data_IF_054700657372
#
_entry.id   IF_054700657372
#
_cell.length_a   1.000
_cell.length_b   1.000
_cell.length_c   1.000
_cell.angle_alpha   90.00
_cell.angle_beta   90.00
_cell.angle_gamma   90.00
#
_symmetry.space_group_name_H-M   'P 1'
#
loop_
_entity.id
_entity.type
_entity.pdbx_description
1 polymer ?
#
# COMPACT_ATOMS: atom_id res chain seq x y z
N UNK A 1 -3.28 3.54 17.02
CA UNK A 1 -3.30 1.80 17.26
C UNK A 1 -2.12 1.22 17.83
N UNK A 2 -2.56 1.33 18.96
CA UNK A 2 -1.13 0.92 19.86
C UNK A 2 -1.45 -0.61 20.78
N UNK A 3 -2.35 -1.23 20.52
CA UNK A 3 -2.97 -2.34 21.25
C UNK A 3 -2.19 -3.68 20.65
N UNK A 4 -1.77 -3.56 19.73
CA UNK A 4 -1.02 -4.83 19.16
C UNK A 4 0.70 -4.84 19.72
N UNK A 5 1.39 -3.73 19.75
CA UNK A 5 2.11 -3.61 20.52
C UNK A 5 2.54 -4.39 21.69
N UNK A 6 2.06 -4.77 22.41
CA UNK A 6 1.49 -4.52 24.16
C UNK A 6 0.89 -6.00 24.26
N UNK A 7 0.92 -6.89 22.70
CA UNK A 7 0.30 -8.34 22.72
C UNK A 7 1.42 -9.37 23.71
N UNK A 8 1.04 -10.12 24.88
CA UNK A 8 1.18 -10.87 25.67
C UNK A 8 2.17 -11.79 24.60
N UNK A 9 3.63 -12.17 24.86
CA UNK A 9 4.24 -13.53 24.03
C UNK A 9 5.24 -12.80 22.68
N UNK A 10 5.32 -11.33 22.53
CA UNK A 10 5.80 -10.78 21.39
C UNK A 10 7.66 -10.54 22.15
N UNK A 11 8.65 -10.81 21.82
CA UNK A 11 9.73 -9.78 22.02
C UNK A 11 9.92 -8.82 22.01
N UNK A 12 11.07 -8.27 22.23
CA UNK A 12 10.93 -6.38 22.08
C UNK A 12 11.17 -6.53 20.95
N UNK A 13 12.27 -7.02 20.28
CA UNK A 13 12.50 -7.00 18.41
C UNK A 13 11.44 -7.12 18.08
N UNK A 14 10.52 -8.06 18.35
CA UNK A 14 9.22 -8.19 17.25
C UNK A 14 8.01 -7.49 17.50
N UNK A 15 8.27 -6.56 18.49
CA UNK A 15 7.10 -5.60 19.25
C UNK A 15 7.47 -4.45 18.81
N UNK A 16 8.74 -4.12 18.02
CA UNK A 16 9.67 -3.08 17.52
C UNK A 16 9.15 -3.19 16.26
N UNK A 17 9.52 -4.56 15.40
CA UNK A 17 9.12 -4.40 13.94
C UNK A 17 8.16 -4.66 14.37
N UNK A 18 6.84 -4.93 14.32
CA UNK A 18 5.46 -4.90 14.16
C UNK A 18 4.83 -3.34 14.73
N UNK A 19 5.42 -2.19 15.59
CA UNK A 19 5.27 -1.15 15.45
C UNK A 19 5.70 -0.14 14.19
N UNK A 20 6.96 -0.31 13.63
CA UNK A 20 7.79 0.08 12.34
C UNK A 20 6.14 -0.29 11.39
N UNK A 21 5.63 -1.70 11.01
CA UNK A 21 5.07 -2.13 10.45
C UNK A 21 3.63 -1.31 10.50
N UNK A 22 2.84 -1.26 11.52
CA UNK A 22 1.79 -0.70 11.78
C UNK A 22 1.75 0.92 11.59
N UNK A 23 3.24 1.36 12.22
CA UNK A 23 3.43 3.03 10.97
C UNK A 23 3.14 3.59 9.72
N UNK A 24 4.23 2.17 8.92
CA UNK A 24 4.43 2.42 7.48
C UNK A 24 3.13 1.82 7.17
N UNK A 25 1.92 1.30 7.65
CA UNK A 25 0.51 0.99 7.18
C UNK A 25 -0.28 2.29 7.36
N UNK A 26 0.37 2.96 8.51
CA UNK A 26 -0.96 4.06 8.92
C UNK A 26 -0.44 4.92 7.46
N UNK A 27 0.89 5.24 7.02
CA UNK A 27 1.31 6.12 6.08
C UNK A 27 0.60 5.77 4.72
N UNK A 28 0.81 4.43 4.64
CA UNK A 28 -0.06 3.60 3.45
C UNK A 28 -1.37 4.17 3.25
N UNK A 29 -2.41 4.27 4.31
CA UNK A 29 -3.49 3.98 4.39
C UNK A 29 -3.63 5.63 3.89
N UNK A 30 -3.04 6.63 4.41
CA UNK A 30 -3.04 8.23 4.06
C UNK A 30 -2.92 8.38 2.68
N UNK A 31 -1.82 7.54 1.93
CA UNK A 31 -1.82 7.61 0.81
C UNK A 31 -2.71 7.30 -0.38
N UNK A 32 -2.64 5.76 0.22
CA UNK A 32 -4.04 5.16 -0.38
C UNK A 32 -5.95 6.11 -0.05
N UNK A 33 -5.96 6.99 0.64
CA UNK A 33 -7.11 7.86 0.89
C UNK A 33 -6.89 8.72 0.29
N UNK A 34 -5.71 9.63 -0.11
CA UNK A 34 -5.23 10.59 -0.93
C UNK A 34 -5.51 9.93 -2.42
N UNK A 35 -4.87 8.97 -2.97
CA UNK A 35 -5.21 8.40 -4.02
C UNK A 35 -6.79 8.47 -4.75
N UNK A 36 -8.06 7.90 -3.53
CA UNK A 36 -9.43 7.93 -3.71
C UNK A 36 -9.86 9.19 -3.79
N UNK A 37 -9.12 10.50 -3.06
CA UNK A 37 -9.78 11.64 -3.33
C UNK A 37 -9.36 12.05 -4.82
N UNK A 38 -7.87 11.54 -5.38
CA UNK A 38 -7.70 12.22 -6.76
C UNK A 38 -8.62 11.53 -8.03
N UNK A 39 -9.11 10.02 -7.49
CA UNK A 39 -9.91 9.38 -8.53
C UNK A 39 -11.02 9.87 -8.74
N UNK A 40 -11.75 10.32 -7.56
CA UNK A 40 -12.83 11.03 -7.52
C UNK A 40 -12.97 12.35 -8.16
N UNK A 41 -12.10 13.19 -8.12
CA UNK A 41 -12.06 14.72 -8.85
C UNK A 41 -10.89 13.97 -10.44
N UNK A 42 -11.05 12.89 -10.63
CA UNK A 42 -10.39 12.54 -11.93
C UNK A 42 -11.70 12.49 -12.98
N UNK A 43 -11.63 13.36 -14.35
CA UNK A 43 -12.66 12.65 -15.12
C UNK A 43 -12.24 12.88 -16.63
N UNK A 44 -12.40 11.67 -17.42
CA UNK A 44 -11.92 11.90 -18.77
C UNK A 44 -12.50 13.35 -19.84
N UNK A 45 -11.21 13.95 -19.87
CA UNK A 45 -11.59 15.12 -20.70
C UNK A 45 -11.13 16.25 -20.07
N UNK A 46 -11.04 15.88 -18.42
CA UNK A 46 -10.20 17.35 -17.39
C UNK A 46 -9.42 17.77 -18.02
N UNK A 47 -8.62 18.97 -18.14
CA UNK A 47 -7.25 19.59 -19.05
C UNK A 47 -6.27 19.21 -17.78
N UNK A 48 -6.49 18.62 -16.61
CA UNK A 48 -5.59 18.17 -15.90
C UNK A 48 -5.58 16.38 -15.72
N UNK A 49 -6.54 15.79 -16.11
CA UNK A 49 -6.37 14.28 -16.26
C UNK A 49 -5.30 13.99 -16.31
N UNK A 50 -3.93 14.23 -17.12
CA UNK A 50 -3.25 13.49 -16.60
C UNK A 50 -2.21 13.69 -15.75
N UNK A 51 -2.39 15.04 -15.10
CA UNK A 51 -1.61 15.21 -13.79
C UNK A 51 -2.02 14.47 -12.71
N UNK A 52 -3.53 14.28 -12.31
CA UNK A 52 -4.74 13.57 -11.65
C UNK A 52 -4.05 12.19 -11.50
N UNK A 53 -4.01 11.59 -12.98
CA UNK A 53 -3.35 9.84 -12.67
C UNK A 53 -1.56 9.76 -12.12
N UNK A 54 -0.59 11.32 -12.53
CA UNK A 54 0.45 10.86 -11.94
C UNK A 54 0.31 11.06 -10.90
N UNK A 55 -0.69 11.76 -9.97
CA UNK A 55 -0.65 11.95 -8.42
C UNK A 55 -1.32 10.97 -8.09
N UNK A 56 -2.43 10.07 -8.67
CA UNK A 56 -2.56 8.77 -8.35
C UNK A 56 -1.55 7.42 -8.12
N UNK A 57 -0.83 7.57 -9.31
CA UNK A 57 0.05 6.75 -9.30
C UNK A 57 1.14 6.88 -8.68
N UNK A 58 1.52 8.42 -7.77
CA UNK A 58 2.62 8.19 -6.78
C UNK A 58 2.02 7.58 -5.72
N UNK A 59 0.85 8.19 -5.54
CA UNK A 59 0.10 8.06 -4.05
C UNK A 59 0.40 6.37 -3.71
N UNK A 60 -0.24 5.57 -4.67
CA UNK A 60 -0.16 4.01 -4.94
C UNK A 60 1.18 3.56 -4.46
N UNK A 61 2.14 3.93 -5.39
CA UNK A 61 3.25 3.55 -5.37
C UNK A 61 4.06 3.69 -4.19
N UNK A 62 3.79 4.61 -3.84
CA UNK A 62 4.62 5.03 -2.09
C UNK A 62 3.80 4.08 -0.76
N UNK A 63 2.13 3.93 -1.05
CA UNK A 63 1.61 2.71 -0.51
C UNK A 63 2.32 1.42 -0.65
N UNK A 64 2.51 0.95 -2.16
CA UNK A 64 3.08 -0.56 -2.16
C UNK A 64 4.34 -0.36 -1.56
N UNK A 65 5.32 0.37 -1.93
CA UNK A 65 6.49 0.83 -1.17
C UNK A 65 6.69 0.50 0.32
N UNK A 66 5.55 0.57 0.97
CA UNK A 66 5.74 1.41 2.63
C UNK A 66 5.27 -0.22 3.00
N UNK A 67 3.87 -1.13 2.21
CA UNK A 67 3.84 -2.15 2.69
C UNK A 67 4.97 -3.13 2.26
N UNK A 68 5.78 -3.20 1.25
CA UNK A 68 7.29 -3.95 0.78
C UNK A 68 8.35 -3.42 2.00
N UNK A 69 8.43 -2.36 2.18
CA UNK A 69 9.04 -1.85 3.40
C UNK A 69 8.68 -2.93 4.82
N UNK A 70 7.78 -2.85 5.32
CA UNK A 70 6.95 -3.58 6.40
C UNK A 70 7.52 -4.61 6.62
N UNK A 71 7.02 -5.35 5.37
CA UNK A 71 7.36 -7.02 5.07
C UNK A 71 8.86 -7.06 5.23
N UNK A 72 9.50 -6.49 4.56
CA UNK A 72 11.33 -6.53 4.65
C UNK A 72 11.57 -6.82 6.05
N UNK A 73 10.93 -5.26 6.80
CA UNK A 73 11.45 -5.15 8.25
C UNK A 73 11.52 -6.59 9.11
N UNK A 74 9.73 -6.77 8.76
CA UNK A 74 9.29 -7.93 10.05
C UNK A 74 9.69 -8.97 9.79
N UNK A 75 9.86 -9.31 8.22
CA UNK A 75 10.58 -10.67 8.06
C UNK A 75 11.46 -10.98 8.39
N UNK A 76 12.78 -9.90 8.17
CA UNK A 76 13.93 -9.92 9.28
C UNK A 76 14.13 -10.11 10.26
N UNK A 77 12.80 -9.63 11.07
CA UNK A 77 13.31 -9.23 12.45
C UNK A 77 11.89 -10.31 13.51
N UNK A 78 11.20 -10.93 13.00
CA UNK A 78 9.92 -11.97 13.62
C UNK A 78 10.34 -13.32 13.33
N UNK A 79 9.31 -14.63 14.33
CA UNK A 79 9.68 -15.51 13.98
C UNK A 79 8.01 -16.18 14.09
N UNK A 80 8.67 -17.37 14.00
CA UNK A 80 7.24 -18.54 14.39
C UNK A 80 5.45 -17.50 13.75
N UNK A 81 4.50 -17.85 14.50
CA UNK A 81 3.21 -18.26 14.32
C UNK A 81 2.78 -16.22 14.12
N UNK A 82 3.74 -15.72 14.85
CA UNK A 82 3.72 -13.69 14.86
C UNK A 82 4.06 -13.68 13.73
N UNK A 83 5.70 -14.32 12.89
CA UNK A 83 6.02 -13.99 11.56
C UNK A 83 4.90 -14.54 10.61
N UNK A 84 4.28 -15.43 10.83
CA UNK A 84 3.26 -15.88 9.54
C UNK A 84 1.93 -15.05 9.56
N UNK A 85 1.06 -14.56 10.69
CA UNK A 85 -0.01 -14.09 10.98
C UNK A 85 0.16 -12.47 10.28
N UNK A 86 1.40 -11.48 10.67
CA UNK A 86 0.74 -10.19 10.38
C UNK A 86 1.98 -10.17 8.97
N UNK A 87 2.97 -11.41 8.60
CA UNK A 87 3.15 -11.11 7.02
C UNK A 87 2.36 -11.69 5.93
N UNK A 88 0.99 -12.51 6.37
CA UNK A 88 0.18 -13.19 5.35
C UNK A 88 -0.64 -11.71 5.30
N UNK A 89 -0.87 -10.93 6.61
CA UNK A 89 -1.68 -9.86 6.43
C UNK A 89 -1.08 -9.03 5.48
N UNK A 90 -0.19 -8.42 5.83
CA UNK A 90 0.59 -7.30 5.17
C UNK A 90 0.96 -7.53 3.34
N UNK A 91 1.05 -8.89 3.34
CA UNK A 91 1.11 -9.60 1.92
C UNK A 91 -0.17 -9.29 0.78
N UNK A 92 -1.07 -9.66 1.18
CA UNK A 92 -2.64 -9.63 1.12
C UNK A 92 -2.46 -8.10 0.64
N UNK A 93 -2.73 -7.12 1.22
CA UNK A 93 -3.27 -5.36 1.45
C UNK A 93 -1.92 -5.16 0.11
N UNK A 94 -0.82 -5.52 0.09
CA UNK A 94 1.07 -5.41 -0.72
C UNK A 94 0.12 -6.00 -2.11
N UNK A 95 -0.43 -7.07 -2.30
CA UNK A 95 -0.86 -7.78 -3.39
C UNK A 95 -2.23 -6.78 -4.32
N UNK A 96 -2.99 -6.57 -3.06
CA UNK A 96 -4.31 -5.22 -3.51
C UNK A 96 -4.15 -4.22 -3.97
N UNK A 97 -2.71 -3.40 -3.36
CA UNK A 97 -2.22 -2.14 -3.91
C UNK A 97 -1.77 -2.50 -4.95
N UNK A 98 -0.95 -3.70 -5.94
CA UNK A 98 -0.44 -3.64 -6.64
C UNK A 98 -1.12 -4.57 -7.89
N UNK A 99 -2.34 -5.17 -7.43
CA UNK A 99 -3.81 -5.06 -8.62
C UNK A 99 -3.98 -3.93 -8.68
N UNK A 100 -4.45 -2.83 -7.93
CA UNK A 100 -4.75 -1.22 -7.68
C UNK A 100 -3.87 -0.41 -8.99
N UNK A 101 -2.48 -0.40 -8.69
CA UNK A 101 -1.96 0.34 -9.32
C UNK A 101 -1.83 -0.07 -11.13
N UNK A 102 -1.95 -1.46 -11.40
CA UNK A 102 -2.26 -1.98 -12.88
C UNK A 102 -3.42 -1.80 -13.12
N UNK A 103 -4.28 -1.70 -12.10
CA UNK A 103 -5.76 -0.70 -12.92
C UNK A 103 -5.67 0.80 -13.29
N UNK A 104 -4.75 1.53 -12.63
CA UNK A 104 -4.88 2.60 -12.53
C UNK A 104 -3.77 2.90 -14.35
N UNK A 105 -2.77 2.24 -14.42
CA UNK A 105 -1.71 1.92 -15.33
C UNK A 105 -2.82 1.69 -16.31
N UNK A 106 -3.31 0.81 -16.58
CA UNK A 106 -4.78 0.98 -17.49
C UNK A 106 -5.51 2.23 -18.18
N UNK A 107 -5.99 2.78 -17.06
CA UNK A 107 -6.55 3.50 -17.31
C UNK A 107 -6.36 4.51 -17.89
N UNK A 108 -5.24 5.38 -17.17
CA UNK A 108 -4.04 5.97 -17.73
C UNK A 108 -4.34 5.99 -18.98
N UNK A 109 -3.75 4.84 -19.88
CA UNK A 109 -3.53 4.95 -21.36
C UNK A 109 -5.26 4.34 -22.25
N UNK A 110 -6.12 4.66 -21.33
CA UNK A 110 -7.76 4.62 -22.46
C UNK A 110 -7.72 3.30 -22.81
N UNK A 111 -8.82 3.34 -23.77
CA UNK A 111 -8.93 2.17 -24.19
C UNK A 111 -7.98 1.97 -25.44
N UNK A 112 -7.12 1.01 -25.40
CA UNK A 112 -6.39 0.90 -26.51
C UNK A 112 -7.55 0.51 -27.68
N UNK A 113 -7.62 1.67 -28.72
CA UNK A 113 -8.40 0.88 -30.02
C UNK A 113 -7.01 0.57 -30.74
N UNK A 114 -7.09 -0.86 -31.11
CA UNK A 114 -6.61 -1.21 -31.73
C UNK A 114 -7.16 -0.48 -33.25
N UNK A 115 -5.97 0.47 -34.09
CA UNK A 115 -6.07 0.61 -35.37
C UNK A 115 -5.71 -0.51 -36.33
N UNK A 116 -6.54 -0.43 -36.94
CA UNK A 116 -6.92 -2.05 -38.45
C UNK A 116 -5.45 -2.03 -39.06
#
# INVERSE_FOLDING_TARGET
MTKLSKSPGLSPVEASALADCVELSGDSADELSRSLKEIANTNFGDPNFGGQINDIQTFVSAAFTDFDTCLDGFSKKASGQVKTKVGTQVLIVEHLTSNALAFINSYATGPQTTSP
#
